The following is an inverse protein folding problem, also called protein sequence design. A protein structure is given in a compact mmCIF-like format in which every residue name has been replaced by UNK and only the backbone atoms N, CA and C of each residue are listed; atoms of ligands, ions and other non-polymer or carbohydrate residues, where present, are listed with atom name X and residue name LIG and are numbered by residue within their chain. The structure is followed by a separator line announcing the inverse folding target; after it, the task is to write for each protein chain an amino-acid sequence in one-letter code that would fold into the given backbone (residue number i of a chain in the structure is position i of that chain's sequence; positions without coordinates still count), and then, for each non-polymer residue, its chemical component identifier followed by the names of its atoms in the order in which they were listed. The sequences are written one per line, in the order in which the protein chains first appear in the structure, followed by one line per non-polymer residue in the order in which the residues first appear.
data_IF_096378562547
#
_entry.id   IF_096378562547
#
_cell.length_a   1.000
_cell.length_b   1.000
_cell.length_c   1.000
_cell.angle_alpha   90.00
_cell.angle_beta   90.00
_cell.angle_gamma   90.00
#
_symmetry.space_group_name_H-M   'P 1'
#
loop_
_entity.id
_entity.type
_entity.pdbx_description
1 polymer ?
#
# COMPACT_ATOMS: atom_id res chain seq x y z
N UNK A 1 13.41 -29.71 -52.18
CA UNK A 1 12.71 -30.35 -50.59
C UNK A 1 13.30 -29.64 -49.60
N UNK A 2 14.48 -29.45 -49.14
CA UNK A 2 15.61 -28.77 -48.08
C UNK A 2 15.08 -27.56 -47.58
N UNK A 3 14.34 -26.43 -48.52
CA UNK A 3 14.03 -25.26 -47.99
C UNK A 3 12.45 -25.50 -47.03
N UNK A 4 11.35 -26.28 -47.70
CA UNK A 4 10.29 -26.24 -47.57
C UNK A 4 10.36 -27.21 -45.79
N UNK A 5 11.52 -27.80 -45.90
CA UNK A 5 11.42 -28.56 -44.41
C UNK A 5 12.14 -27.39 -43.14
N UNK A 6 12.70 -26.25 -43.41
CA UNK A 6 13.54 -25.53 -42.71
C UNK A 6 12.32 -24.55 -42.68
N UNK A 7 11.33 -23.89 -43.59
CA UNK A 7 10.07 -23.15 -43.72
C UNK A 7 9.07 -23.86 -42.12
N UNK A 8 8.97 -24.89 -42.63
CA UNK A 8 8.04 -25.72 -41.53
C UNK A 8 8.04 -25.92 -40.84
N UNK A 9 10.11 -26.06 -39.82
CA UNK A 9 9.82 -26.49 -38.32
C UNK A 9 10.57 -25.06 -38.01
N UNK A 10 10.73 -24.28 -38.61
CA UNK A 10 10.92 -22.17 -37.94
C UNK A 10 9.61 -22.23 -37.68
N UNK A 11 8.68 -22.66 -38.67
CA UNK A 11 6.80 -22.25 -37.91
C UNK A 11 6.54 -22.99 -36.45
N UNK A 12 6.54 -24.64 -37.10
CA UNK A 12 6.72 -25.27 -35.68
C UNK A 12 7.39 -24.68 -34.56
N UNK A 13 8.71 -24.29 -34.54
CA UNK A 13 9.54 -23.41 -33.47
C UNK A 13 9.14 -22.74 -32.58
N UNK A 14 8.34 -21.68 -33.62
CA UNK A 14 7.53 -20.10 -33.55
C UNK A 14 6.46 -20.30 -32.91
N UNK A 15 5.44 -21.45 -33.25
CA UNK A 15 4.44 -21.94 -32.59
C UNK A 15 4.94 -22.39 -30.68
N UNK A 16 5.70 -23.67 -30.69
CA UNK A 16 6.00 -24.13 -29.28
C UNK A 16 6.55 -22.51 -28.30
N UNK A 17 7.17 -21.42 -29.28
CA UNK A 17 7.51 -20.24 -28.24
C UNK A 17 6.75 -19.62 -28.18
N UNK A 18 5.64 -19.73 -28.71
CA UNK A 18 4.25 -18.92 -28.61
C UNK A 18 3.62 -19.23 -27.43
N UNK A 19 3.44 -20.64 -27.56
CA UNK A 19 2.75 -21.32 -25.83
C UNK A 19 3.30 -20.80 -24.78
N UNK A 20 4.40 -20.45 -24.71
CA UNK A 20 5.10 -19.68 -23.61
C UNK A 20 4.78 -18.47 -23.09
N UNK A 21 3.75 -17.80 -23.43
CA UNK A 21 3.30 -16.34 -22.91
C UNK A 21 2.05 -16.92 -22.14
N UNK A 22 2.40 -16.55 -20.35
CA UNK A 22 1.84 -16.35 -19.34
C UNK A 22 0.50 -15.70 -19.69
N UNK A 23 -0.60 -15.43 -19.93
CA UNK A 23 -1.50 -14.85 -19.74
C UNK A 23 -1.05 -14.04 -18.36
N UNK A 24 -0.86 -12.73 -18.12
CA UNK A 24 -0.88 -12.42 -16.55
C UNK A 24 -3.01 -12.47 -16.52
N UNK A 25 -3.22 -13.06 -15.94
CA UNK A 25 -4.70 -13.19 -15.44
C UNK A 25 -4.27 -11.96 -14.04
N UNK A 26 -5.32 -11.09 -15.20
CA UNK A 26 -5.54 -9.86 -14.21
C UNK A 26 -6.66 -10.77 -12.85
N UNK A 27 -6.05 -10.04 -11.92
CA UNK A 27 -6.76 -9.97 -10.82
C UNK A 27 -7.37 -9.02 -10.21
N UNK A 28 -8.38 -9.51 -10.65
CA UNK A 28 -9.58 -8.17 -11.02
C UNK A 28 -10.37 -8.97 -11.65
N UNK A 29 -10.74 -10.27 -11.19
CA UNK A 29 -11.97 -11.13 -11.50
C UNK A 29 -12.28 -12.01 -10.87
N UNK A 30 -11.61 -12.30 -9.68
CA UNK A 30 -11.92 -12.66 -8.28
C UNK A 30 -13.27 -12.33 -7.65
N UNK A 31 -14.50 -13.20 -6.88
CA UNK A 31 -15.20 -12.25 -6.05
C UNK A 31 -14.55 -11.98 -5.30
N UNK A 32 -14.52 -10.59 -4.83
CA UNK A 32 -13.91 -10.59 -3.39
C UNK A 32 -14.26 -10.69 -1.93
N UNK A 33 -13.45 -12.44 -1.81
CA UNK A 33 -13.79 -13.41 -1.02
C UNK A 33 -12.91 -13.53 -0.09
N UNK A 34 -11.66 -12.94 -0.12
CA UNK A 34 -10.73 -12.68 0.78
C UNK A 34 -10.81 -11.47 1.36
N UNK A 35 -11.00 -11.06 2.42
CA UNK A 35 -10.96 -9.65 3.75
C UNK A 35 -10.36 -8.75 2.96
N UNK A 36 -10.77 -8.08 2.12
CA UNK A 36 -9.57 -6.46 1.91
C UNK A 36 -9.11 -5.82 3.07
N UNK A 37 -8.54 -6.28 4.07
CA UNK A 37 -8.24 -6.20 5.54
C UNK A 37 -8.31 -4.94 5.18
N UNK A 38 -7.04 -4.47 4.36
CA UNK A 38 -6.48 -3.08 4.04
C UNK A 38 -7.63 -1.96 3.71
N UNK A 39 -8.73 -2.39 3.04
CA UNK A 39 -9.88 -1.30 2.82
C UNK A 39 -10.99 -1.60 3.95
N UNK A 40 -11.03 -2.11 4.28
CA UNK A 40 -11.84 -2.44 6.14
C UNK A 40 -11.19 -1.47 7.00
N UNK A 41 -10.02 -1.93 7.18
CA UNK A 41 -9.62 -0.49 7.98
C UNK A 41 -9.56 0.67 7.51
N UNK A 42 -9.47 1.24 6.31
CA UNK A 42 -9.77 2.83 6.33
C UNK A 42 -11.44 2.60 5.65
N UNK A 43 -12.26 2.08 5.65
CA UNK A 43 -13.82 2.35 5.29
C UNK A 43 -14.40 2.71 7.02
N UNK A 44 -13.68 2.35 8.23
CA UNK A 44 -13.96 2.30 9.57
C UNK A 44 -13.21 3.39 10.36
N UNK A 45 -12.04 3.63 10.15
CA UNK A 45 -11.30 4.55 10.60
C UNK A 45 -11.31 6.39 10.46
N UNK A 46 -11.83 6.60 11.78
CA UNK A 46 -12.43 8.35 11.54
C UNK A 46 -11.04 8.91 11.44
N UNK A 47 -9.84 8.42 12.20
CA UNK A 47 -8.69 9.97 12.10
C UNK A 47 -7.68 8.82 12.38
N UNK A 48 -6.09 9.24 11.59
CA UNK A 48 -4.85 8.65 12.45
C UNK A 48 -4.13 9.25 12.19
N UNK A 49 -3.43 9.38 13.45
CA UNK A 49 -2.49 10.45 13.88
C UNK A 49 -1.35 9.65 14.11
N UNK A 50 -0.40 9.51 13.37
CA UNK A 50 1.29 8.77 13.72
C UNK A 50 2.06 9.74 14.69
N UNK A 51 1.72 10.89 14.89
CA UNK A 51 2.24 11.71 15.26
C UNK A 51 4.32 11.11 14.80
N UNK A 52 4.14 12.37 13.55
CA UNK A 52 5.66 12.59 12.81
C UNK A 52 6.38 13.43 12.96
N UNK A 53 6.30 13.88 14.04
CA UNK A 53 6.80 15.74 14.23
C UNK A 53 5.32 16.34 13.76
N UNK A 54 4.40 15.81 13.60
CA UNK A 54 3.20 16.89 13.52
C UNK A 54 1.76 16.37 13.94
N UNK A 55 0.53 17.03 13.91
CA UNK A 55 -0.51 16.63 14.23
C UNK A 55 -1.54 16.22 12.94
N UNK A 56 -1.06 15.80 11.58
CA UNK A 56 -1.83 15.82 11.02
C UNK A 56 -2.73 13.99 10.38
N UNK A 57 -3.33 14.47 10.45
CA UNK A 57 -4.40 12.83 10.39
C UNK A 57 -4.07 12.29 8.96
N UNK A 58 -3.72 11.98 9.03
CA UNK A 58 -3.13 10.91 7.55
C UNK A 58 -4.36 9.71 7.10
N UNK A 59 -5.36 9.77 7.92
CA UNK A 59 -6.69 8.97 7.30
C UNK A 59 -6.98 9.84 6.12
N UNK A 60 -8.32 9.21 5.45
CA UNK A 60 -8.78 9.95 4.48
C UNK A 60 -9.63 11.20 4.67
N UNK A 61 -9.79 11.37 6.13
CA UNK A 61 -11.43 12.25 7.07
C UNK A 61 -10.08 13.48 6.67
N UNK A 62 -9.02 13.51 6.69
CA UNK A 62 -8.01 14.71 6.74
C UNK A 62 -8.55 15.44 7.86
N UNK A 63 -8.69 15.37 9.13
CA UNK A 63 -9.09 15.58 10.45
C UNK A 63 -8.01 16.09 11.33
N UNK A 64 -7.08 17.18 10.44
CA UNK A 64 -5.81 17.59 11.15
C UNK A 64 -5.98 18.51 12.70
N UNK A 65 -5.35 17.58 13.15
CA UNK A 65 -5.60 18.17 14.52
C UNK A 65 -4.60 19.37 15.14
N UNK A 66 -4.96 20.40 15.73
CA UNK A 66 -4.16 21.81 15.94
C UNK A 66 -3.64 21.42 17.97
N UNK A 67 -2.25 21.34 17.56
CA UNK A 67 -1.75 21.71 18.54
C UNK A 67 -1.38 22.95 19.47
N UNK A 68 -1.44 22.25 21.08
CA UNK A 68 -1.13 23.60 21.73
C UNK A 68 -0.36 23.26 23.05
N UNK A 69 0.99 23.70 22.79
CA UNK A 69 1.48 23.44 24.26
C UNK A 69 2.22 21.91 24.15
N UNK A 70 2.27 21.05 22.95
CA UNK A 70 3.16 19.61 23.07
C UNK A 70 4.30 19.93 22.68
N UNK A 71 4.90 18.73 22.81
CA UNK A 71 6.52 18.25 22.57
C UNK A 71 6.43 16.97 21.90
N UNK A 72 6.94 16.87 20.51
CA UNK A 72 6.99 16.18 20.22
C UNK A 72 8.33 15.22 20.85
N UNK A 73 8.25 13.97 21.06
CA UNK A 73 9.70 12.81 21.65
C UNK A 73 9.65 11.67 20.61
N UNK A 74 10.57 11.02 21.40
CA UNK A 74 10.81 9.67 20.86
C UNK A 74 9.54 8.58 20.93
N UNK A 75 9.31 7.76 20.38
CA UNK A 75 8.18 6.86 20.65
C UNK A 75 8.98 5.64 21.46
N UNK A 76 8.15 4.63 21.79
CA UNK A 76 8.69 3.40 22.42
C UNK A 76 9.89 2.67 21.47
N UNK A 77 10.13 2.83 20.11
CA UNK A 77 11.26 2.41 18.99
C UNK A 77 12.04 2.99 19.10
N UNK A 78 12.25 4.25 19.84
CA UNK A 78 13.83 5.73 19.61
C UNK A 78 12.94 5.73 18.25
N UNK A 79 11.99 6.30 17.53
CA UNK A 79 11.50 7.01 16.23
C UNK A 79 11.75 8.23 16.68
N UNK A 80 12.32 9.52 16.61
CA UNK A 80 12.12 10.68 16.94
C UNK A 80 10.88 11.19 16.36
N UNK A 81 10.24 11.85 16.98
CA UNK A 81 8.97 12.89 16.32
C UNK A 81 7.25 11.67 16.68
N UNK A 82 7.74 10.45 16.97
CA UNK A 82 7.03 9.02 17.04
C UNK A 82 6.04 9.39 18.03
N UNK A 83 6.33 9.99 19.33
CA UNK A 83 5.11 10.55 20.24
C UNK A 83 5.12 11.89 20.16
N UNK A 84 4.25 12.67 21.27
CA UNK A 84 3.51 13.53 22.00
C UNK A 84 3.63 13.44 23.39
N UNK A 85 4.63 14.52 23.93
CA UNK A 85 4.28 15.08 25.46
C UNK A 85 3.15 15.76 26.23
N UNK A 86 2.45 15.51 26.65
CA UNK A 86 1.42 16.29 27.33
C UNK A 86 1.70 16.74 28.32
N UNK A 87 1.63 18.45 29.05
CA UNK A 87 1.86 18.76 30.37
C UNK A 87 1.08 18.28 31.60
N UNK A 88 0.22 17.53 31.34
CA UNK A 88 -1.35 17.54 31.96
C UNK A 88 -2.19 18.75 32.48
N UNK A 89 -1.38 19.95 32.33
CA UNK A 89 -2.17 21.22 32.30
C UNK A 89 -2.85 21.93 31.29
N UNK A 90 -2.21 22.30 30.18
CA UNK A 90 -2.62 22.80 28.89
C UNK A 90 -2.12 22.52 27.42
N UNK A 91 -1.32 21.35 27.59
CA UNK A 91 -1.47 20.86 26.00
C UNK A 91 -2.61 19.96 25.58
N UNK A 92 -2.74 20.42 24.51
CA UNK A 92 -3.40 19.50 23.79
C UNK A 92 -3.43 19.37 22.27
N UNK A 93 -4.16 18.69 21.60
CA UNK A 93 -4.19 18.47 19.96
C UNK A 93 -6.06 18.63 19.62
#
# INVERSE_FOLDING_TARGET
MNTIYYKLTLMILALLLYSCEKEEEQVSKLPKTYMDYENFVQEGLVAYYPFNGNTNDLSKNKLHGKDNNITFTSDRFNIEGGACYFNGENSYV
#
